data_IF_131135922997
#
_entry.id   IF_131135922997
#
_cell.length_a   1.000
_cell.length_b   1.000
_cell.length_c   1.000
_cell.angle_alpha   90.00
_cell.angle_beta   90.00
_cell.angle_gamma   90.00
#
_symmetry.space_group_name_H-M   'P 1'
#
loop_
_entity.id
_entity.type
_entity.pdbx_description
1 polymer ?
#
# COMPACT_ATOMS: atom_id res chain seq x y z
N UNK A 1 6.09 13.22 7.92
CA UNK A 1 5.30 12.07 7.84
C UNK A 1 5.48 10.90 8.66
N UNK A 2 5.29 10.50 9.48
CA UNK A 2 6.23 9.67 10.38
C UNK A 2 5.79 8.30 9.29
N UNK A 3 6.43 7.15 9.70
CA UNK A 3 6.17 5.83 8.68
C UNK A 3 5.18 4.58 9.41
N UNK A 4 4.87 5.37 10.62
CA UNK A 4 3.11 4.96 11.42
C UNK A 4 2.36 5.53 10.59
N UNK A 5 2.33 6.98 10.13
CA UNK A 5 1.21 7.54 9.62
C UNK A 5 0.79 6.83 7.95
N UNK A 6 1.99 6.87 7.68
CA UNK A 6 1.68 5.80 6.16
C UNK A 6 1.23 4.81 6.45
N UNK A 7 1.43 3.58 7.49
CA UNK A 7 0.82 2.17 7.49
C UNK A 7 -0.51 2.64 7.95
N UNK A 8 -0.90 3.74 8.81
CA UNK A 8 -2.19 4.13 8.92
C UNK A 8 -3.18 4.06 7.54
N UNK A 9 -2.63 5.11 6.96
CA UNK A 9 -3.21 5.71 5.37
C UNK A 9 -3.37 4.61 4.84
N UNK A 10 -2.73 3.37 4.66
CA UNK A 10 -2.09 2.37 3.96
C UNK A 10 -3.48 1.37 4.29
N UNK A 11 -3.61 0.73 5.62
CA UNK A 11 -4.42 0.20 5.73
C UNK A 11 -5.98 0.26 6.07
N UNK A 12 -5.88 1.68 5.90
CA UNK A 12 -7.21 2.73 5.94
C UNK A 12 -7.66 2.25 4.42
N UNK A 13 -7.16 2.46 3.43
CA UNK A 13 -7.42 2.88 2.17
C UNK A 13 -7.32 1.35 1.96
N UNK A 14 -6.61 -0.20 1.75
CA UNK A 14 -7.00 -1.36 1.77
C UNK A 14 -8.01 -1.75 1.86
N UNK A 15 -8.61 -1.04 3.46
CA UNK A 15 -10.23 -1.25 3.93
C UNK A 15 -11.04 -0.80 3.32
N UNK A 16 -10.91 0.23 2.64
CA UNK A 16 -12.14 1.00 1.58
C UNK A 16 -12.18 0.21 0.63
N UNK A 17 -11.16 0.25 -0.18
CA UNK A 17 -11.16 -0.73 -1.66
C UNK A 17 -11.29 -2.16 -1.36
N UNK A 18 -11.80 -3.09 -0.05
CA UNK A 18 -11.73 -4.13 0.20
C UNK A 18 -10.70 -5.38 -0.82
N UNK A 19 -9.35 -5.08 -0.91
CA UNK A 19 -8.32 -5.97 -1.17
C UNK A 19 -7.81 -6.68 0.19
N UNK A 20 -7.86 -7.84 -0.09
CA UNK A 20 -6.78 -8.80 1.25
C UNK A 20 -5.43 -8.64 0.67
N UNK A 21 -4.82 -9.28 1.97
CA UNK A 21 -3.43 -9.91 1.68
C UNK A 21 -2.84 -10.39 0.64
N UNK A 22 -3.45 -11.54 0.27
CA UNK A 22 -3.63 -12.24 -0.97
C UNK A 22 -3.85 -11.56 -2.32
N UNK A 23 -5.11 -10.88 -2.18
CA UNK A 23 -5.24 -10.03 -3.60
C UNK A 23 -4.06 -8.98 -3.81
N UNK A 24 -3.70 -8.30 -2.34
CA UNK A 24 -2.10 -7.65 -2.72
C UNK A 24 -1.25 -8.23 -3.19
N UNK A 25 -0.22 -9.64 -2.85
CA UNK A 25 0.64 -10.21 -2.74
C UNK A 25 0.67 -10.06 -4.29
N UNK A 26 -0.82 -11.04 -4.78
CA UNK A 26 -1.06 -10.88 -6.59
C UNK A 26 -0.57 -10.25 -7.24
N UNK A 27 -1.24 -8.98 -7.38
CA UNK A 27 -1.03 -7.66 -8.28
C UNK A 27 0.26 -7.16 -7.66
N UNK A 28 0.94 -7.45 -6.87
CA UNK A 28 2.27 -6.39 -6.82
C UNK A 28 3.46 -6.97 -7.50
N UNK A 29 2.99 -8.85 -7.56
CA UNK A 29 4.11 -9.79 -7.89
C UNK A 29 4.86 -10.17 -6.62
N UNK A 30 4.75 -9.84 -5.06
CA UNK A 30 5.06 -9.90 -3.86
C UNK A 30 4.61 -11.13 -3.06
N UNK A 31 5.34 -11.36 -1.95
CA UNK A 31 4.87 -12.72 -1.70
C UNK A 31 4.45 -12.19 -0.28
N UNK A 32 3.26 -13.02 -0.05
CA UNK A 32 1.91 -12.73 1.38
C UNK A 32 2.98 -12.57 2.69
N UNK A 33 4.18 -13.41 3.02
CA UNK A 33 5.33 -12.56 3.84
C UNK A 33 5.78 -11.35 4.26
N UNK A 34 5.91 -10.87 2.96
CA UNK A 34 6.40 -9.28 2.38
C UNK A 34 5.48 -8.30 2.78
N UNK A 35 4.28 -8.90 1.98
CA UNK A 35 3.02 -7.53 2.90
C UNK A 35 2.73 -8.02 4.26
N UNK A 36 2.51 -8.75 4.70
CA UNK A 36 2.19 -9.33 6.00
C UNK A 36 3.52 -8.38 6.90
N UNK A 37 4.39 -7.98 6.65
CA UNK A 37 5.83 -7.91 6.96
C UNK A 37 5.67 -6.17 7.28
N UNK A 38 5.53 -5.59 5.62
CA UNK A 38 5.15 -4.46 5.38
C UNK A 38 4.16 -3.51 6.16
N UNK A 39 2.21 -4.36 6.55
CA UNK A 39 1.69 -3.74 7.03
C UNK A 39 1.62 -4.11 8.67
N UNK A 40 2.85 -5.25 8.86
CA UNK A 40 3.07 -4.95 10.66
C UNK A 40 3.68 -3.84 10.99
N UNK A 41 4.35 -3.15 10.02
CA UNK A 41 5.54 -2.00 10.49
C UNK A 41 6.52 -2.54 10.79
N UNK A 42 7.38 -3.78 10.22
CA UNK A 42 8.28 -4.22 10.04
C UNK A 42 9.49 -3.74 8.82
N UNK A 43 10.97 -3.60 8.98
CA UNK A 43 11.42 -2.52 8.48
C UNK A 43 11.38 -3.36 6.81
N UNK A 44 10.90 -3.18 5.32
CA UNK A 44 10.99 -3.29 4.50
C UNK A 44 11.93 -2.79 3.09
N UNK A 45 12.25 -3.84 2.27
CA UNK A 45 12.74 -2.58 1.28
C UNK A 45 11.84 -1.72 0.57
N UNK A 46 12.51 -0.11 0.00
CA UNK A 46 11.96 1.05 -0.30
C UNK A 46 10.65 0.63 -1.53
N UNK A 47 11.24 -0.57 -2.60
CA UNK A 47 10.27 -0.43 -3.64
C UNK A 47 8.87 -1.74 -3.19
N UNK A 48 8.93 -1.94 -2.12
CA UNK A 48 7.98 -3.07 -1.52
C UNK A 48 7.17 -1.78 -1.17
N UNK A 49 7.32 -0.68 -0.23
CA UNK A 49 6.68 0.47 -0.26
C UNK A 49 5.95 0.89 -1.18
N UNK A 50 6.98 1.05 -2.29
CA UNK A 50 6.03 1.91 -3.91
C UNK A 50 5.16 0.91 -4.32
N UNK A 51 5.65 -0.42 -4.30
CA UNK A 51 5.00 -0.96 -5.14
C UNK A 51 3.12 -1.12 -4.63
N UNK A 52 3.29 -1.44 -3.24
CA UNK A 52 2.15 -1.52 -2.24
C UNK A 52 1.09 0.44 -2.17
N UNK A 53 2.19 1.43 -2.33
CA UNK A 53 1.35 2.18 -2.25
C UNK A 53 0.92 2.44 -3.74
N UNK A 54 1.52 2.44 -4.81
CA UNK A 54 1.14 1.95 -5.91
C UNK A 54 -0.12 1.58 -6.45
N UNK A 55 -0.20 0.46 -5.81
CA UNK A 55 -1.12 -0.31 -6.09
C UNK A 55 -1.95 0.28 -5.36
N UNK A 56 -2.15 0.63 -4.32
CA UNK A 56 -3.68 1.33 -3.47
C UNK A 56 -3.72 2.60 -4.19
N UNK A 57 -3.26 3.12 -5.15
CA UNK A 57 -3.33 4.51 -5.57
C UNK A 57 -3.12 5.17 -4.78
N UNK A 58 -1.95 5.29 -4.21
CA UNK A 58 -1.73 6.00 -3.04
C UNK A 58 -0.31 6.57 -3.90
N UNK A 59 0.15 7.98 -3.65
CA UNK A 59 1.49 8.38 -3.55
C UNK A 59 2.38 7.94 -2.15
N UNK A 60 3.85 8.17 -1.86
CA UNK A 60 4.62 7.53 -1.15
C UNK A 60 4.62 8.49 0.38
N UNK A 61 3.70 9.31 0.18
CA UNK A 61 3.24 10.15 1.51
C UNK A 61 1.76 9.14 1.67
N UNK A 62 1.49 8.27 1.47
CA UNK A 62 -0.02 7.73 1.70
C UNK A 62 -1.36 8.75 1.21
N UNK A 63 -0.99 9.59 0.53
CA UNK A 63 -2.08 10.35 -0.06
C UNK A 63 -2.82 9.99 -1.26
N UNK A 64 -3.90 9.72 -1.56
CA UNK A 64 -5.08 9.50 -2.81
C UNK A 64 -3.87 10.04 -4.06
N UNK A 65 -3.43 9.22 -5.08
CA UNK A 65 -3.51 10.04 -6.53
C UNK A 65 -4.96 10.39 -6.76
N UNK A 66 -5.35 11.46 -7.21
CA UNK A 66 -6.66 11.53 -7.42
C UNK A 66 -6.10 11.73 -9.06
N UNK A 67 -6.54 10.50 -9.53
CA UNK A 67 -6.45 10.37 -11.65
C UNK A 67 -7.94 11.63 -11.45
N UNK A 68 -7.28 12.71 -11.48
CA UNK A 68 -8.28 13.68 -12.83
C UNK A 68 -8.80 12.76 -13.83
N UNK A 69 -9.89 12.28 -13.90
CA UNK A 69 -10.71 11.82 -15.06
C UNK A 69 -10.62 12.69 -15.61
N UNK A 70 -9.85 13.06 -16.85
CA UNK A 70 -9.69 13.89 -18.05
C UNK A 70 -11.58 13.06 -18.34
N UNK A 71 -12.75 14.13 -18.27
CA UNK A 71 -13.52 14.16 -19.18
C UNK A 71 -13.67 13.53 -20.37
#
# INVERSE_FOLDING_TARGET
MTRLDLLKRVQKRKRQIGLTIDNIAKLSNLGNRTITRFLAGEDVKMSTVESVTHLLGLDFAGNEILSETFA
#
